data_IF_469753863746
#
_entry.id   IF_469753863746
#
_cell.length_a   1.000
_cell.length_b   1.000
_cell.length_c   1.000
_cell.angle_alpha   90.00
_cell.angle_beta   90.00
_cell.angle_gamma   90.00
#
_symmetry.space_group_name_H-M   'P 1'
#
loop_
_entity.id
_entity.type
_entity.pdbx_description
1 polymer ?
#
# COMPACT_ATOMS: atom_id res chain seq x y z
N UNK A 1 22.93 -5.75 -19.12
CA UNK A 1 21.99 -5.15 -19.57
C UNK A 1 20.92 -4.94 -18.94
N UNK A 2 20.37 -3.43 -18.88
CA UNK A 2 19.37 -3.42 -17.88
C UNK A 2 18.02 -4.18 -17.57
N UNK A 3 17.84 -4.41 -16.60
CA UNK A 3 16.31 -4.95 -16.18
C UNK A 3 15.26 -4.17 -16.70
N UNK A 4 14.28 -4.37 -17.06
CA UNK A 4 13.01 -3.90 -16.97
C UNK A 4 12.10 -3.87 -15.99
N UNK A 5 11.17 -3.14 -16.12
CA UNK A 5 10.59 -3.21 -14.97
C UNK A 5 8.93 -3.47 -15.37
N UNK A 6 7.64 -3.89 -15.23
CA UNK A 6 6.94 -4.32 -15.87
C UNK A 6 5.76 -4.31 -14.49
N UNK A 7 4.30 -3.18 -14.88
CA UNK A 7 3.47 -3.50 -13.27
C UNK A 7 2.69 -4.62 -13.38
N UNK A 8 2.99 -5.24 -12.48
CA UNK A 8 2.41 -6.40 -12.61
C UNK A 8 0.68 -6.55 -11.65
N UNK A 9 0.74 -5.76 -10.58
CA UNK A 9 -0.39 -5.56 -9.66
C UNK A 9 -0.44 -3.93 -8.89
N UNK A 10 -1.87 -3.49 -8.81
CA UNK A 10 -2.16 -2.32 -7.74
C UNK A 10 -2.44 -2.76 -6.49
N UNK A 11 -1.64 -2.50 -5.70
CA UNK A 11 -1.85 -2.55 -4.17
C UNK A 11 -2.64 -1.14 -3.02
N UNK A 12 -3.12 -1.02 -2.24
CA UNK A 12 -3.43 -0.43 -1.49
C UNK A 12 -2.94 -0.71 -0.44
N UNK A 13 -2.46 0.98 0.42
CA UNK A 13 -2.41 0.53 1.96
C UNK A 13 -3.25 1.26 2.56
N UNK A 14 -3.35 0.36 3.82
CA UNK A 14 -4.48 0.72 4.84
C UNK A 14 -3.90 1.20 5.83
N UNK A 15 -4.47 2.16 5.99
CA UNK A 15 -4.83 2.92 8.18
C UNK A 15 -5.37 1.64 8.53
N UNK A 16 -4.86 1.12 9.40
CA UNK A 16 -5.46 0.19 10.15
C UNK A 16 -5.06 0.30 11.64
N UNK A 17 -6.02 0.06 12.63
CA UNK A 17 -6.23 0.42 13.82
C UNK A 17 -6.57 -0.81 14.83
N UNK A 18 -6.48 -1.26 16.20
CA UNK A 18 -7.20 -1.54 16.76
C UNK A 18 -8.80 -0.95 17.47
N UNK A 19 -9.87 -1.52 17.17
CA UNK A 19 -10.88 -1.00 17.97
C UNK A 19 -11.13 -0.70 19.56
N UNK A 20 -10.44 -1.69 20.15
CA UNK A 20 -9.98 -1.90 21.50
C UNK A 20 -9.38 -0.82 21.94
N UNK A 21 -9.76 0.03 22.67
CA UNK A 21 -8.82 1.10 23.28
C UNK A 21 -8.43 0.77 24.44
N UNK A 22 -9.34 0.46 25.35
CA UNK A 22 -8.70 -0.09 26.72
C UNK A 22 -9.33 -1.70 26.95
N UNK A 23 -8.53 -2.08 28.34
CA UNK A 23 -8.74 -3.27 29.13
C UNK A 23 -9.20 -2.64 30.37
N UNK A 24 -10.14 -3.36 31.23
CA UNK A 24 -10.33 -3.38 33.02
C UNK A 24 -10.69 -4.36 33.40
N UNK A 25 -9.91 -4.63 34.30
CA UNK A 25 -10.23 -6.23 35.47
C UNK A 25 -11.01 -5.84 36.08
N UNK A 26 -12.51 -5.91 35.90
CA UNK A 26 -13.65 -5.80 36.45
C UNK A 26 -13.73 -6.92 37.95
N UNK A 27 -13.72 -5.82 38.83
CA UNK A 27 -13.87 -6.63 40.29
C UNK A 27 -14.60 -7.60 40.12
N UNK A 28 -16.00 -7.98 39.72
CA UNK A 28 -17.31 -8.54 40.07
C UNK A 28 -17.60 -9.28 38.87
N UNK A 29 -17.29 -8.42 37.11
CA UNK A 29 -17.22 -8.66 35.92
C UNK A 29 -16.11 -9.42 35.02
N UNK A 30 -14.91 -9.57 35.57
CA UNK A 30 -13.36 -10.10 35.10
C UNK A 30 -12.93 -8.73 34.16
N UNK A 31 -12.06 -9.59 32.73
CA UNK A 31 -11.99 -8.83 31.81
C UNK A 31 -12.97 -7.57 31.10
N UNK A 32 -12.81 -6.85 30.86
CA UNK A 32 -14.01 -6.22 30.42
C UNK A 32 -12.94 -5.39 28.77
N UNK A 33 -13.56 -5.33 27.87
CA UNK A 33 -12.77 -4.55 26.95
C UNK A 33 -14.13 -3.59 26.22
N UNK A 34 -13.13 -2.38 25.97
CA UNK A 34 -13.83 -1.29 25.65
C UNK A 34 -13.36 -0.64 24.25
N UNK A 35 -14.25 -0.60 23.57
CA UNK A 35 -13.98 -0.07 21.90
C UNK A 35 -14.61 1.19 21.63
N UNK A 36 -13.35 1.77 20.43
CA UNK A 36 -13.45 3.11 19.65
C UNK A 36 -15.24 3.12 19.21
N UNK A 37 -15.88 3.41 19.71
CA UNK A 37 -17.55 4.01 18.95
C UNK A 37 -17.46 4.41 17.27
N UNK A 38 -17.48 3.45 16.82
CA UNK A 38 -18.14 3.45 14.81
C UNK A 38 -19.13 3.43 14.94
N UNK A 39 -19.11 4.68 14.09
CA UNK A 39 -21.22 5.25 14.08
C UNK A 39 -21.75 4.06 13.35
N UNK A 40 -20.39 3.99 11.63
CA UNK A 40 -21.03 3.54 10.09
C UNK A 40 -20.13 1.92 10.42
N UNK A 41 -20.29 1.31 11.25
CA UNK A 41 -19.37 -0.08 11.50
C UNK A 41 -19.18 -0.88 9.83
N UNK A 42 -18.36 -1.02 9.09
CA UNK A 42 -17.99 -2.32 8.08
C UNK A 42 -18.04 -3.31 9.11
N UNK A 43 -19.08 -4.56 8.54
CA UNK A 43 -18.75 -6.00 9.05
C UNK A 43 -18.34 -7.15 8.10
N UNK A 44 -17.58 -7.77 8.09
CA UNK A 44 -16.99 -9.16 7.49
C UNK A 44 -17.80 -10.82 8.50
N UNK A 45 -17.41 -12.00 7.99
CA UNK A 45 -17.26 -12.96 8.39
C UNK A 45 -16.43 -13.19 9.05
N UNK A 46 -15.47 -13.63 9.97
CA UNK A 46 -14.54 -14.82 10.45
C UNK A 46 -14.84 -16.03 9.91
N UNK A 47 -13.97 -16.79 9.96
CA UNK A 47 -13.51 -18.33 9.70
C UNK A 47 -14.63 -19.34 10.66
N UNK A 48 -14.90 -18.43 11.22
CA UNK A 48 -16.05 -19.39 12.49
C UNK A 48 -17.53 -18.91 12.94
N UNK A 49 -17.89 -17.87 10.65
CA UNK A 49 -18.73 -17.82 11.00
C UNK A 49 -19.07 -16.15 12.30
N UNK A 50 -18.23 -16.01 12.63
CA UNK A 50 -19.01 -14.27 13.64
C UNK A 50 -18.48 -13.45 12.91
N UNK A 51 -19.60 -12.25 13.39
CA UNK A 51 -19.47 -10.84 12.67
C UNK A 51 -18.41 -10.10 12.90
N UNK A 52 -17.30 -9.92 12.40
CA UNK A 52 -16.23 -8.77 13.13
C UNK A 52 -16.84 -7.51 12.40
N UNK A 53 -16.07 -6.16 13.06
CA UNK A 53 -15.89 -5.13 12.55
C UNK A 53 -14.77 -5.15 12.14
N UNK A 54 -14.67 -4.53 10.54
CA UNK A 54 -13.59 -4.37 9.50
C UNK A 54 -13.50 -2.86 9.24
N UNK A 55 -14.16 -1.90 9.37
CA UNK A 55 -13.85 -0.26 8.99
C UNK A 55 -14.83 0.64 9.95
N UNK A 56 -14.77 1.56 9.00
CA UNK A 56 -15.64 2.56 9.26
C UNK A 56 -15.52 3.72 10.19
N UNK A 57 -14.25 3.99 10.87
CA UNK A 57 -13.56 5.19 10.90
C UNK A 57 -13.33 6.20 9.82
N UNK A 58 -13.92 7.11 9.44
CA UNK A 58 -13.38 8.08 8.32
C UNK A 58 -12.43 8.99 9.00
N UNK A 59 -11.47 9.18 8.00
CA UNK A 59 -10.04 10.53 8.61
C UNK A 59 -10.51 11.29 6.86
N UNK A 60 -10.04 12.47 7.10
CA UNK A 60 -9.85 13.62 6.61
C UNK A 60 -8.04 13.38 5.97
N UNK A 61 -8.04 13.99 4.97
CA UNK A 61 -6.13 13.96 4.69
C UNK A 61 -5.83 15.32 5.88
N UNK A 62 -6.24 16.19 6.61
CA UNK A 62 -6.07 16.99 7.68
C UNK A 62 -5.98 16.00 9.02
N UNK A 63 -6.97 15.33 9.34
CA UNK A 63 -7.31 14.15 10.55
C UNK A 63 -5.43 13.06 10.23
N UNK A 64 -5.52 12.66 9.47
CA UNK A 64 -4.60 11.45 8.77
C UNK A 64 -3.20 12.27 9.03
N UNK A 65 -3.02 12.88 8.25
CA UNK A 65 -2.01 14.06 8.24
C UNK A 65 -1.16 14.24 9.59
N UNK A 66 -2.05 15.05 10.35
CA UNK A 66 -2.17 15.46 11.53
C UNK A 66 -1.53 14.00 12.94
N UNK A 67 -2.63 13.34 12.60
CA UNK A 67 -2.15 11.68 13.50
C UNK A 67 -0.44 11.65 13.07
N UNK A 68 -0.06 11.31 11.75
CA UNK A 68 0.93 10.78 11.38
C UNK A 68 2.21 11.80 11.84
N UNK A 69 1.96 13.15 11.87
CA UNK A 69 2.77 13.75 12.13
C UNK A 69 2.86 14.66 13.62
N UNK A 70 2.31 13.42 14.20
CA UNK A 70 2.20 13.69 16.25
C UNK A 70 1.55 15.28 16.72
N UNK A 71 0.71 15.72 15.61
CA UNK A 71 0.02 16.61 15.96
C UNK A 71 -1.45 16.45 16.75
N UNK A 72 -1.66 15.26 16.22
CA UNK A 72 -2.92 14.52 17.24
C UNK A 72 -2.41 13.17 17.67
N UNK A 73 -2.78 13.71 19.29
CA UNK A 73 -2.40 12.10 19.58
C UNK A 73 -3.21 11.65 20.40
N UNK A 74 -4.53 11.83 20.51
CA UNK A 74 -5.78 11.25 21.01
C UNK A 74 -7.21 11.17 20.48
N UNK A 75 -7.60 10.05 20.51
CA UNK A 75 -8.80 9.60 19.75
C UNK A 75 -10.27 10.90 20.31
N UNK A 76 -9.86 11.74 21.52
CA UNK A 76 -10.82 12.71 21.50
C UNK A 76 -10.69 13.70 21.52
N UNK A 77 -9.34 14.13 20.44
CA UNK A 77 -9.81 15.36 19.31
C UNK A 77 -10.31 16.03 18.61
N UNK A 78 -10.93 16.88 18.91
CA UNK A 78 -11.99 17.58 18.40
C UNK A 78 -11.80 17.76 16.26
N UNK A 79 -11.02 17.63 16.29
CA UNK A 79 -10.39 17.49 14.41
C UNK A 79 -11.01 16.14 14.04
N UNK A 80 -11.13 15.10 14.85
CA UNK A 80 -11.48 13.81 14.59
C UNK A 80 -12.50 13.56 14.45
N UNK A 81 -13.55 14.27 15.54
CA UNK A 81 -14.97 14.73 15.54
C UNK A 81 -15.72 15.79 15.16
N UNK A 82 -14.89 16.59 14.32
CA UNK A 82 -15.52 17.32 13.36
C UNK A 82 -16.63 17.06 12.53
N UNK A 83 -17.92 17.79 12.83
CA UNK A 83 -18.55 17.88 11.67
C UNK A 83 -18.69 17.49 10.45
N UNK A 84 -17.58 18.37 9.58
CA UNK A 84 -16.90 17.79 8.50
C UNK A 84 -16.71 16.42 8.59
N UNK A 85 -16.45 15.73 8.92
CA UNK A 85 -16.13 14.41 8.58
C UNK A 85 -17.46 13.89 9.15
N UNK A 86 -18.24 13.83 8.12
CA UNK A 86 -19.78 13.07 7.65
C UNK A 86 -19.83 11.12 8.20
N UNK A 87 -19.94 11.18 9.26
CA UNK A 87 -20.37 9.74 9.74
C UNK A 87 -19.15 9.03 10.75
N UNK A 88 -18.63 9.78 11.47
CA UNK A 88 -17.72 9.85 12.66
C UNK A 88 -18.44 9.86 13.80
N UNK A 89 -18.36 9.56 14.86
CA UNK A 89 -19.66 9.84 15.86
C UNK A 89 -19.01 11.11 16.56
N UNK A 90 -19.65 11.84 17.77
CA UNK A 90 -19.01 12.69 18.47
C UNK A 90 -18.43 12.79 19.63
N UNK A 91 -18.23 11.40 19.68
CA UNK A 91 -17.01 10.87 20.97
C UNK A 91 -17.07 9.25 20.11
N UNK A 92 -15.73 8.81 20.65
CA UNK A 92 -15.14 8.19 19.86
C UNK A 92 -15.36 6.91 21.57
N UNK A 93 -15.65 7.32 22.53
CA UNK A 93 -15.95 6.88 23.52
C UNK A 93 -17.16 5.35 23.88
N UNK A 94 -16.83 4.46 24.23
CA UNK A 94 -17.64 2.90 24.08
C UNK A 94 -18.62 4.15 25.52
N UNK A 95 -20.09 3.68 24.77
CA UNK A 95 -21.07 4.28 26.17
C UNK A 95 -21.02 3.29 27.22
N UNK A 96 -20.52 2.46 27.29
CA UNK A 96 -20.35 1.10 28.01
C UNK A 96 -19.36 1.45 28.71
N UNK A 97 -18.26 2.19 28.69
CA UNK A 97 -17.09 2.17 29.36
C UNK A 97 -17.42 3.20 30.77
N UNK A 98 -17.62 2.69 31.68
CA UNK A 98 -17.64 3.22 33.16
C UNK A 98 -16.97 4.18 34.19
N UNK A 99 -15.67 3.91 33.49
CA UNK A 99 -14.99 4.03 33.80
C UNK A 99 -14.17 5.93 33.34
N UNK A 100 -14.56 5.83 31.98
CA UNK A 100 -14.61 7.29 31.81
C UNK A 100 -15.94 7.79 30.82
N UNK A 101 -15.94 9.11 30.95
CA UNK A 101 -17.23 9.73 30.47
C UNK A 101 -16.62 10.46 29.34
N UNK A 102 -17.75 11.46 28.73
CA UNK A 102 -17.31 11.97 27.57
C UNK A 102 -16.64 13.14 27.83
N UNK A 103 -16.56 14.04 29.29
CA UNK A 103 -16.06 15.03 29.65
C UNK A 103 -14.48 14.91 29.96
N UNK A 104 -13.97 13.37 30.06
CA UNK A 104 -13.03 12.74 30.25
C UNK A 104 -11.92 11.85 29.43
N UNK A 105 -12.90 11.67 28.31
CA UNK A 105 -12.32 10.39 27.42
C UNK A 105 -11.00 10.85 27.00
N UNK A 106 -10.45 9.45 27.00
CA UNK A 106 -8.79 9.90 26.53
C UNK A 106 -8.52 8.36 26.75
N UNK A 107 -8.09 8.35 24.85
CA UNK A 107 -7.20 7.18 24.35
C UNK A 107 -6.41 7.72 23.60
N UNK A 108 -5.52 7.64 24.22
CA UNK A 108 -3.79 8.20 22.99
C UNK A 108 -3.49 7.30 21.89
N UNK A 109 -3.38 7.78 21.54
CA UNK A 109 -3.08 7.24 19.83
C UNK A 109 -1.33 6.78 19.79
N UNK A 110 -1.20 5.89 20.03
CA UNK A 110 -0.04 5.06 19.63
C UNK A 110 0.23 4.70 17.93
N UNK A 111 1.08 5.63 17.58
CA UNK A 111 1.32 4.94 15.72
C UNK A 111 2.27 4.22 15.77
N UNK A 112 2.34 2.84 14.67
CA UNK A 112 2.70 1.54 14.35
C UNK A 112 3.10 1.58 13.13
N UNK A 113 4.48 1.30 12.84
CA UNK A 113 5.10 1.48 11.37
C UNK A 113 5.90 0.50 10.97
N UNK A 114 6.95 0.52 10.01
CA UNK A 114 8.02 -0.59 9.53
C UNK A 114 8.90 -0.43 9.82
N UNK A 115 9.96 -1.00 10.49
CA UNK A 115 11.57 -0.53 11.18
C UNK A 115 12.29 -1.09 9.71
N UNK A 116 11.98 -1.55 8.89
CA UNK A 116 12.64 -2.31 7.35
C UNK A 116 12.46 -1.56 6.21
N UNK A 117 13.13 -1.82 5.20
CA UNK A 117 13.03 -1.09 4.11
C UNK A 117 11.52 -1.76 3.69
N UNK A 118 10.47 -0.79 3.11
CA UNK A 118 9.16 -1.48 2.74
C UNK A 118 8.73 -0.92 1.53
N UNK A 119 7.98 -1.16 0.54
CA UNK A 119 7.08 -0.66 -0.23
C UNK A 119 5.78 -0.44 -0.20
N UNK A 120 5.30 -0.99 1.10
CA UNK A 120 4.18 -0.46 2.17
C UNK A 120 4.40 1.51 2.47
N UNK A 121 5.77 1.38 2.85
CA UNK A 121 6.01 2.61 3.76
C UNK A 121 6.59 3.39 2.58
N UNK A 122 7.02 3.05 0.87
CA UNK A 122 7.22 3.57 0.06
C UNK A 122 5.77 4.29 -0.25
N UNK A 123 4.60 3.78 -0.52
CA UNK A 123 3.24 3.93 -0.80
C UNK A 123 3.03 5.23 0.15
N UNK A 124 2.90 4.84 1.55
CA UNK A 124 2.44 5.61 2.48
C UNK A 124 2.83 6.73 2.30
N UNK A 125 4.41 6.87 2.08
CA UNK A 125 5.32 8.01 2.23
C UNK A 125 5.03 8.79 0.90
N UNK A 126 5.27 8.39 -0.22
CA UNK A 126 4.67 9.09 -1.11
C UNK A 126 3.66 9.91 -1.09
N UNK A 127 2.06 9.15 -0.64
CA UNK A 127 0.85 9.87 -0.34
C UNK A 127 0.95 10.73 0.37
N UNK A 128 1.99 11.05 1.73
CA UNK A 128 1.84 11.68 2.79
C UNK A 128 2.89 12.73 2.22
N UNK A 129 3.68 12.88 1.69
CA UNK A 129 4.58 13.96 1.26
C UNK A 129 3.32 14.42 -0.17
N UNK A 130 2.76 13.88 -0.59
CA UNK A 130 1.70 14.87 -1.72
C UNK A 130 0.99 15.59 -0.90
N UNK A 131 0.02 15.26 0.07
CA UNK A 131 -1.24 16.03 0.55
C UNK A 131 -1.14 16.77 2.12
N UNK A 132 0.33 16.16 3.15
CA UNK A 132 0.16 16.62 4.26
C UNK A 132 0.78 18.39 4.06
N UNK A 133 1.71 18.72 3.47
CA UNK A 133 2.08 20.30 3.38
C UNK A 133 0.93 21.16 3.75
N UNK A 134 -0.50 20.59 3.20
CA UNK A 134 -1.48 21.35 2.82
C UNK A 134 -2.03 21.72 4.59
N UNK A 135 -2.03 20.68 5.47
CA UNK A 135 -2.46 20.44 6.97
C UNK A 135 -1.13 20.35 7.88
N UNK A 136 -0.06 20.26 7.55
CA UNK A 136 0.57 20.18 9.00
C UNK A 136 2.00 21.21 9.22
N UNK A 137 2.46 22.12 10.26
CA UNK A 137 3.09 23.46 10.03
C UNK A 137 4.66 22.78 9.41
N UNK A 138 5.06 21.62 9.23
CA UNK A 138 6.35 20.88 8.75
C UNK A 138 5.62 19.82 8.44
N UNK A 139 5.67 19.35 7.12
CA UNK A 139 5.74 18.25 6.46
C UNK A 139 6.96 16.83 6.58
N UNK A 140 7.16 16.49 7.07
CA UNK A 140 8.23 15.68 7.82
C UNK A 140 8.36 14.62 6.80
N UNK A 141 7.03 13.83 5.87
CA UNK A 141 7.49 12.95 5.33
C UNK A 141 7.60 13.84 3.14
N UNK A 142 9.12 14.67 3.37
CA UNK A 142 9.75 15.32 2.33
C UNK A 142 10.14 14.44 1.08
N UNK A 143 10.56 13.72 1.39
CA UNK A 143 10.77 12.52 0.38
C UNK A 143 10.36 11.87 -0.13
N UNK A 144 8.99 11.62 -1.58
CA UNK A 144 8.15 11.02 -1.84
C UNK A 144 8.59 9.70 -1.96
N UNK A 145 7.69 8.29 -1.90
CA UNK A 145 8.41 7.30 -1.98
C UNK A 145 9.57 6.30 -1.09
N UNK A 146 10.13 7.15 -0.09
CA UNK A 146 10.71 6.55 1.30
C UNK A 146 10.31 5.56 1.39
N UNK A 147 11.52 3.99 1.56
CA UNK A 147 11.19 3.01 1.96
C UNK A 147 11.49 2.78 2.82
N UNK A 148 11.70 3.55 4.25
CA UNK A 148 12.07 3.94 5.82
C UNK A 148 10.97 4.93 5.98
N UNK A 149 10.87 5.12 7.31
CA UNK A 149 10.52 6.25 7.95
C UNK A 149 11.21 7.29 8.20
N UNK A 150 10.74 8.99 8.52
CA UNK A 150 12.02 10.13 8.79
C UNK A 150 12.25 9.70 10.19
N UNK A 151 13.64 10.03 10.02
CA UNK A 151 14.16 9.47 11.52
C UNK A 151 13.65 10.38 12.86
N UNK A 152 13.20 11.70 12.58
CA UNK A 152 12.52 12.77 13.25
C UNK A 152 11.12 12.26 13.72
N UNK A 153 10.33 11.07 12.92
CA UNK A 153 8.82 10.35 13.44
C UNK A 153 9.23 9.37 14.14
N UNK A 154 10.12 8.49 14.56
CA UNK A 154 10.73 7.81 14.75
C UNK A 154 10.68 7.54 16.38
N UNK A 155 10.30 6.83 17.70
CA UNK A 155 10.40 6.91 18.68
C UNK A 155 11.83 5.62 18.69
N UNK A 156 11.82 5.38 20.37
CA UNK A 156 13.19 4.09 20.05
C UNK A 156 12.44 3.02 20.49
N UNK A 157 11.33 3.00 20.35
CA UNK A 157 10.05 2.02 20.94
C UNK A 157 10.44 0.83 19.45
N UNK A 158 10.60 -0.63 19.49
CA UNK A 158 10.48 -1.45 18.49
C UNK A 158 10.01 -2.56 19.28
N UNK A 159 9.26 -3.48 18.52
CA UNK A 159 8.26 -4.14 18.96
C UNK A 159 8.94 -5.36 17.64
N UNK A 160 8.82 -6.55 18.72
CA UNK A 160 9.23 -7.85 17.85
C UNK A 160 8.32 -8.56 18.12
N UNK A 161 7.51 -9.08 16.96
CA UNK A 161 6.57 -10.22 17.08
C UNK A 161 6.57 -11.63 17.23
N UNK A 162 8.02 -12.24 16.77
CA UNK A 162 8.46 -13.50 17.06
C UNK A 162 8.65 -13.38 19.05
N UNK A 163 8.98 -12.54 19.67
CA UNK A 163 9.24 -12.91 21.24
C UNK A 163 8.32 -11.83 21.62
N UNK A 164 7.56 -11.53 20.72
CA UNK A 164 6.08 -10.30 21.39
C UNK A 164 6.86 -9.48 22.79
N UNK A 165 7.75 -8.92 22.18
CA UNK A 165 7.94 -8.08 23.37
C UNK A 165 8.39 -6.41 22.63
N UNK A 166 8.06 -5.66 23.43
CA UNK A 166 8.76 -4.15 23.13
C UNK A 166 10.08 -4.11 24.04
N UNK A 167 10.98 -3.46 23.30
CA UNK A 167 12.21 -2.51 23.83
C UNK A 167 12.07 -1.42 23.25
N UNK A 168 12.71 -0.40 24.36
CA UNK A 168 12.79 1.57 23.88
C UNK A 168 11.83 1.75 25.00
N UNK A 169 10.80 2.80 24.38
CA UNK A 169 10.26 3.81 24.88
C UNK A 169 9.82 4.41 24.09
N UNK A 170 8.34 4.17 23.89
CA UNK A 170 7.04 4.84 23.36
C UNK A 170 7.01 6.32 23.50
N UNK A 171 6.73 7.06 22.32
CA UNK A 171 6.76 8.41 22.36
C UNK A 171 5.12 8.68 21.44
N UNK A 172 4.24 9.36 22.34
CA UNK A 172 3.14 9.76 21.40
C UNK A 172 3.42 10.59 20.44
N UNK A 173 2.69 10.55 19.72
CA UNK A 173 2.89 11.51 18.10
C UNK A 173 4.17 10.91 16.96
N UNK A 174 5.21 9.74 17.87
CA UNK A 174 6.05 9.54 17.22
C UNK A 174 5.60 7.83 16.66
N UNK A 175 6.64 7.14 15.72
CA UNK A 175 6.46 5.61 15.49
C UNK A 175 6.92 4.98 16.29
N UNK A 176 6.23 3.98 16.97
CA UNK A 176 6.59 2.73 17.14
C UNK A 176 6.88 1.92 16.05
N UNK A 177 8.03 1.04 15.82
CA UNK A 177 8.43 0.33 14.44
C UNK A 177 8.51 -1.05 15.14
N UNK A 178 8.11 -1.46 13.73
CA UNK A 178 8.11 -3.48 13.72
C UNK A 178 8.46 -3.54 12.38
N UNK A 179 9.00 -5.07 12.51
CA UNK A 179 9.42 -5.27 11.51
C UNK A 179 8.47 -6.45 10.17
N UNK A 180 8.30 -6.04 8.97
CA UNK A 180 7.75 -6.72 8.04
C UNK A 180 6.22 -6.14 8.47
N UNK A 181 5.28 -6.75 7.70
CA UNK A 181 4.00 -6.84 7.29
C UNK A 181 3.14 -6.94 8.81
N UNK A 182 3.10 -8.12 9.03
CA UNK A 182 2.96 -9.20 9.89
C UNK A 182 3.31 -8.51 11.36
N UNK A 183 4.45 -7.72 11.69
CA UNK A 183 5.02 -7.47 12.60
C UNK A 183 4.33 -6.52 13.61
N UNK A 184 3.67 -5.46 12.23
CA UNK A 184 2.89 -4.34 12.31
C UNK A 184 1.64 -4.41 12.59
N UNK A 185 1.15 -5.31 12.13
CA UNK A 185 -0.08 -5.45 12.54
C UNK A 185 -0.63 -6.02 13.83
N UNK A 186 0.57 -7.50 14.50
CA UNK A 186 0.39 -8.02 15.72
C UNK A 186 1.05 -7.01 16.62
N UNK A 187 1.96 -5.81 16.27
CA UNK A 187 1.50 -4.84 17.37
C UNK A 187 0.83 -3.51 17.41
N UNK A 188 -0.45 -3.73 15.91
CA UNK A 188 -1.85 -2.71 16.67
C UNK A 188 -2.78 -3.63 17.04
N UNK A 189 -2.78 -5.02 17.26
CA UNK A 189 -3.16 -6.00 18.06
C UNK A 189 -2.94 -5.58 19.65
N UNK A 190 -4.11 -5.15 20.20
CA UNK A 190 -4.00 -5.07 21.62
C UNK A 190 -4.44 -6.46 22.67
N UNK A 191 -3.45 -6.94 22.55
CA UNK A 191 -3.07 -7.99 22.99
C UNK A 191 -2.64 -8.09 24.93
N UNK A 192 -2.58 -6.97 24.74
CA UNK A 192 -1.78 -6.80 26.73
C UNK A 192 -3.61 -6.79 27.25
N UNK A 193 -3.23 -7.49 28.21
CA UNK A 193 -4.21 -7.41 29.81
C UNK A 193 -3.65 -6.54 30.73
N UNK A 194 -4.32 -5.68 31.36
CA UNK A 194 -4.02 -5.26 33.08
C UNK A 194 -3.27 -6.47 33.68
N UNK A 195 -2.33 -6.21 34.35
CA UNK A 195 -1.48 -6.81 35.57
C UNK A 195 -0.75 -5.66 36.50
N UNK A 196 -0.91 -6.22 37.83
CA UNK A 196 -0.12 -5.70 39.05
C UNK A 196 1.44 -5.10 38.32
N UNK A 197 1.73 -5.92 37.31
CA UNK A 197 3.08 -5.62 37.24
C UNK A 197 3.26 -4.40 36.18
N UNK A 198 2.53 -4.29 35.16
CA UNK A 198 2.28 -3.13 34.54
C UNK A 198 1.94 -2.04 34.59
N UNK A 199 2.29 -1.35 35.60
CA UNK A 199 2.30 0.17 35.88
C UNK A 199 2.68 1.07 34.88
N UNK A 200 1.81 1.28 34.15
CA UNK A 200 1.92 2.67 32.94
C UNK A 200 1.60 3.92 33.64
N UNK A 201 2.50 3.94 35.04
CA UNK A 201 1.70 5.21 35.77
C UNK A 201 2.91 6.63 34.81
N UNK A 202 3.76 6.15 34.01
CA UNK A 202 4.46 7.52 33.40
C UNK A 202 3.71 8.39 32.74
N UNK A 203 2.49 8.19 32.12
CA UNK A 203 1.55 8.56 30.91
C UNK A 203 0.37 10.02 32.08
N UNK A 204 0.37 10.01 33.48
CA UNK A 204 -0.86 10.72 33.45
C UNK A 204 -1.98 11.09 33.74
N UNK A 205 -2.06 9.55 33.62
CA UNK A 205 -3.69 9.72 34.05
C UNK A 205 -4.04 9.61 35.45
N UNK A 206 -5.14 10.68 35.27
CA UNK A 206 -6.30 10.59 36.59
C UNK A 206 -6.98 9.54 36.94
N UNK A 207 -7.15 8.59 37.71
CA UNK A 207 -8.61 7.73 37.79
C UNK A 207 -9.53 7.95 38.59
N UNK A 208 -10.96 7.38 37.95
CA UNK A 208 -11.33 7.70 38.93
C UNK A 208 -11.69 7.12 40.46
N UNK A 209 -11.73 7.75 41.53
CA UNK A 209 -11.67 7.25 42.49
C UNK A 209 -12.26 5.64 43.00
N UNK A 210 -11.51 4.81 43.52
CA UNK A 210 -11.91 2.95 43.25
C UNK A 210 -11.04 2.21 42.26
N UNK A 211 -10.78 3.40 41.37
CA UNK A 211 -9.95 2.04 40.26
C UNK A 211 -7.98 1.93 40.15
N UNK A 212 -7.64 0.76 40.42
CA UNK A 212 -6.32 0.86 40.66
C UNK A 212 -5.83 1.01 39.39
N UNK A 213 -4.39 1.66 39.35
CA UNK A 213 -3.85 1.88 37.90
C UNK A 213 -3.31 0.42 37.30
N UNK A 214 -3.10 -0.12 38.25
CA UNK A 214 -2.80 -1.98 37.97
C UNK A 214 -3.85 -2.95 36.53
N UNK A 215 -5.10 -2.21 37.12
CA UNK A 215 -6.49 -3.19 36.73
C UNK A 215 -6.75 -2.62 35.23
N UNK A 216 -6.47 -1.32 34.70
CA UNK A 216 -6.56 -0.64 33.81
C UNK A 216 -5.27 -0.40 32.22
N UNK A 217 -5.65 -0.99 31.49
CA UNK A 217 -4.68 -0.70 30.35
C UNK A 217 -5.62 -0.07 29.65
N UNK A 218 -4.84 1.48 28.37
CA UNK A 218 -5.65 1.96 27.78
C UNK A 218 -4.48 2.25 26.50
N UNK A 219 -4.81 1.77 25.43
CA UNK A 219 -4.17 1.84 24.67
C UNK A 219 -4.93 1.87 22.73
N UNK A 220 -4.48 2.87 22.47
CA UNK A 220 -5.25 3.01 21.17
C UNK A 220 -4.18 3.29 19.51
N UNK A 221 -3.76 2.05 19.12
CA UNK A 221 -2.87 1.57 17.98
C UNK A 221 -3.36 2.38 16.78
N UNK A 222 -2.89 2.92 15.91
CA UNK A 222 -3.31 3.20 14.65
C UNK A 222 -1.78 2.82 13.89
N UNK A 223 -1.56 2.70 12.34
CA UNK A 223 -0.57 2.56 11.97
C UNK A 223 -1.17 1.87 10.28
N UNK A 224 0.05 1.46 9.30
CA UNK A 224 -0.52 1.27 8.23
C UNK A 224 0.08 -0.15 7.74
N UNK A 225 -0.38 -0.99 6.73
CA UNK A 225 -0.23 -2.14 6.29
C UNK A 225 -0.67 -2.08 4.97
N UNK A 226 -0.12 -3.45 4.41
CA UNK A 226 -1.12 -3.67 2.98
C UNK A 226 -2.21 -5.09 3.59
N UNK A 227 -3.04 -4.81 2.58
CA UNK A 227 -4.08 -5.90 2.38
C UNK A 227 -4.25 -7.08 3.14
N UNK A 228 -2.97 -7.53 3.24
CA UNK A 228 -3.26 -9.10 3.94
C UNK A 228 -3.45 -9.25 5.16
N UNK A 229 -3.92 -8.63 6.22
CA UNK A 229 -4.23 -8.35 7.17
C UNK A 229 -5.55 -7.72 7.77
N UNK A 230 -6.17 -6.90 6.74
CA UNK A 230 -7.45 -6.01 7.05
C UNK A 230 -8.12 -6.29 5.49
N UNK A 231 -8.63 -4.80 5.45
CA UNK A 231 -9.50 -4.69 4.67
C UNK A 231 -8.42 -4.48 3.27
N UNK A 232 -8.94 -4.98 2.13
CA UNK A 232 -9.92 -5.90 1.65
C UNK A 232 -9.55 -7.23 1.55
N UNK A 233 -8.87 -7.90 1.72
CA UNK A 233 -8.54 -9.58 2.04
C UNK A 233 -9.41 -10.25 2.87
N UNK A 234 -9.44 -9.55 3.82
CA UNK A 234 -10.52 -10.08 5.10
C UNK A 234 -11.80 -10.23 4.77
N UNK A 235 -12.68 -9.48 3.75
CA UNK A 235 -13.63 -10.03 3.10
C UNK A 235 -13.51 -10.74 2.21
N UNK A 236 -12.76 -11.55 1.81
CA UNK A 236 -12.74 -12.71 0.94
C UNK A 236 -12.07 -13.92 1.32
N UNK A 237 -10.98 -13.97 2.45
CA UNK A 237 -10.58 -14.78 3.10
C UNK A 237 -11.47 -14.98 4.51
N UNK A 238 -12.01 -13.97 4.82
CA UNK A 238 -13.01 -14.31 6.11
C UNK A 238 -12.12 -14.08 7.05
N UNK A 239 -10.75 -13.81 7.37
CA UNK A 239 -9.73 -14.23 7.91
C UNK A 239 -9.36 -12.54 8.32
N UNK A 240 -9.35 -12.62 9.82
CA UNK A 240 -9.28 -11.52 10.58
C UNK A 240 -8.28 -11.82 11.78
N UNK A 241 -6.82 -12.36 11.51
CA UNK A 241 -6.23 -12.90 12.17
C UNK A 241 -5.65 -11.86 13.63
N UNK A 242 -5.60 -10.11 13.04
CA UNK A 242 -5.71 -9.37 14.70
C UNK A 242 -6.45 -8.60 14.54
N UNK A 243 -7.89 -9.11 14.35
CA UNK A 243 -9.09 -8.34 14.44
C UNK A 243 -9.51 -6.65 14.59
N UNK A 244 -8.18 -6.37 12.91
CA UNK A 244 -7.67 -4.62 13.21
C UNK A 244 -9.15 -4.47 11.99
N UNK A 245 -9.06 -3.32 12.28
CA UNK A 245 -10.50 -2.39 11.22
C UNK A 245 -9.94 -1.53 10.58
N UNK A 246 -9.81 -1.06 9.30
CA UNK A 246 -9.15 -0.10 8.49
C UNK A 246 -10.21 1.00 8.86
N UNK A 247 -9.37 2.42 8.65
CA UNK A 247 -9.93 3.70 8.00
C UNK A 247 -10.48 4.12 6.48
N UNK A 248 -11.98 4.13 6.30
CA UNK A 248 -12.22 5.29 5.17
C UNK A 248 -11.17 6.60 4.85
N UNK A 249 -10.70 6.66 3.86
CA UNK A 249 -10.02 8.01 3.39
C UNK A 249 -10.73 8.80 2.77
N UNK A 250 -10.89 9.76 2.78
CA UNK A 250 -11.48 11.03 1.96
C UNK A 250 -10.35 10.94 0.58
N UNK A 251 -10.99 11.02 -0.57
CA UNK A 251 -9.75 10.95 -1.91
C UNK A 251 -9.55 12.78 -1.89
N UNK A 252 -8.79 12.85 -2.72
CA UNK A 252 -8.70 14.44 -3.89
C UNK A 252 -9.93 14.99 -4.31
N UNK A 253 -11.17 14.08 -4.57
CA UNK A 253 -12.67 14.34 -4.79
C UNK A 253 -13.15 14.65 -3.54
N UNK A 254 -12.85 14.66 -2.74
CA UNK A 254 -14.04 14.50 -1.29
C UNK A 254 -14.94 13.70 -1.05
N UNK A 255 -14.30 12.20 -1.55
CA UNK A 255 -15.35 11.29 -1.54
C UNK A 255 -14.80 10.40 -0.06
N UNK A 256 -15.57 9.84 0.40
CA UNK A 256 -14.97 8.98 1.41
C UNK A 256 -15.21 7.28 0.59
N UNK A 257 -13.76 6.75 0.78
CA UNK A 257 -13.40 5.76 0.04
C UNK A 257 -12.80 4.41 1.07
N UNK A 258 -12.95 3.78 0.67
CA UNK A 258 -12.77 2.53 1.32
C UNK A 258 -11.48 1.89 0.53
N UNK A 259 -10.33 0.86 1.00
CA UNK A 259 -9.71 -0.10 0.65
C UNK A 259 -10.18 -0.85 -0.12
N UNK A 260 -10.34 -0.67 -1.77
CA UNK A 260 -11.17 -1.98 -2.93
C UNK A 260 -9.97 -2.07 -3.82
N UNK A 261 -9.85 -3.19 -4.59
CA UNK A 261 -9.55 -3.58 -5.50
C UNK A 261 -10.00 -3.11 -6.99
N UNK A 262 -11.35 -2.75 -7.16
CA UNK A 262 -11.84 -2.01 -7.71
C UNK A 262 -11.47 -0.39 -7.78
N UNK A 263 -11.43 0.20 -6.21
CA UNK A 263 -10.81 1.63 -6.65
C UNK A 263 -9.74 1.79 -6.70
N UNK A 264 -8.63 0.57 -6.68
CA UNK A 264 -7.18 1.00 -7.30
C UNK A 264 -7.07 0.87 -8.58
N UNK A 265 -8.25 0.34 -9.16
CA UNK A 265 -8.12 -0.15 -10.57
C UNK A 265 -8.26 1.06 -11.34
N UNK A 266 -9.26 1.97 -11.01
CA UNK A 266 -9.93 3.47 -11.04
C UNK A 266 -8.86 4.28 -11.57
N UNK A 267 -7.91 3.98 -10.54
CA UNK A 267 -6.76 4.93 -10.06
C UNK A 267 -5.84 4.97 -11.13
N UNK A 268 -5.36 3.56 -11.29
CA UNK A 268 -4.56 3.21 -12.41
C UNK A 268 -5.10 3.68 -13.83
N UNK A 269 -6.42 3.63 -14.15
CA UNK A 269 -6.72 4.02 -15.56
C UNK A 269 -6.71 5.43 -15.57
N UNK A 270 -6.00 6.42 -14.91
CA UNK A 270 -5.98 7.52 -15.21
C UNK A 270 -4.72 7.66 -15.53
N UNK A 271 -3.82 6.69 -16.16
CA UNK A 271 -2.43 6.67 -16.65
C UNK A 271 -2.28 6.26 -18.23
N UNK A 272 -2.00 6.94 -18.97
CA UNK A 272 -2.06 6.74 -20.35
C UNK A 272 -1.08 5.20 -20.56
N UNK A 273 -1.85 4.52 -21.29
CA UNK A 273 -1.33 3.27 -21.57
C UNK A 273 -0.08 3.38 -22.56
N UNK A 274 1.41 2.82 -21.75
CA UNK A 274 2.54 2.82 -22.94
C UNK A 274 2.11 2.63 -24.38
N UNK A 275 2.66 4.09 -25.45
CA UNK A 275 2.55 3.35 -26.94
C UNK A 275 3.77 4.40 -27.15
N UNK A 276 3.74 4.00 -28.72
CA UNK A 276 4.77 4.47 -29.50
C UNK A 276 6.18 4.33 -29.00
N UNK A 277 6.65 5.08 -29.43
CA UNK A 277 8.54 4.98 -29.21
C UNK A 277 8.81 4.61 -27.88
N UNK A 278 7.57 5.33 -26.55
CA UNK A 278 8.21 4.68 -24.95
C UNK A 278 7.64 3.68 -24.97
N UNK A 279 7.09 2.87 -26.02
CA UNK A 279 7.33 1.05 -25.45
C UNK A 279 8.39 0.92 -25.21
N UNK A 280 9.39 0.94 -25.84
CA UNK A 280 11.02 0.48 -26.38
C UNK A 280 11.64 0.92 -24.87
N UNK A 281 11.39 2.11 -23.56
CA UNK A 281 11.81 2.47 -22.73
C UNK A 281 11.61 2.07 -21.29
N UNK A 282 12.05 1.17 -20.85
CA UNK A 282 11.58 0.11 -19.66
C UNK A 282 10.72 0.74 -18.43
N UNK A 283 11.79 1.97 -18.47
CA UNK A 283 11.42 2.93 -17.41
C UNK A 283 10.10 3.85 -17.84
N UNK A 284 9.46 3.79 -19.18
CA UNK A 284 8.54 4.25 -19.45
C UNK A 284 6.96 3.41 -18.84
N UNK A 285 7.32 2.02 -18.50
CA UNK A 285 6.70 1.25 -18.22
C UNK A 285 6.01 1.14 -16.27
N UNK A 286 6.39 1.83 -15.44
CA UNK A 286 6.62 1.73 -14.01
C UNK A 286 5.86 3.47 -14.21
N UNK A 287 4.86 3.31 -12.92
CA UNK A 287 4.55 5.06 -12.53
C UNK A 287 5.38 5.50 -11.90
N UNK A 288 5.64 7.09 -12.26
CA UNK A 288 6.79 7.24 -11.93
C UNK A 288 7.04 7.67 -10.29
N UNK A 289 7.67 7.17 -9.42
CA UNK A 289 8.11 7.07 -8.37
C UNK A 289 7.85 8.17 -7.97
N UNK A 290 8.73 10.15 -8.05
CA UNK A 290 8.33 10.60 -7.07
C UNK A 290 7.72 11.71 -8.23
N UNK A 291 8.48 12.17 -9.33
CA UNK A 291 8.14 12.96 -10.53
C UNK A 291 7.64 12.29 -11.46
N UNK A 292 7.42 13.32 -12.63
CA UNK A 292 7.45 12.62 -14.57
C UNK A 292 9.34 13.33 -14.62
N UNK A 293 9.84 13.00 -14.19
CA UNK A 293 11.02 13.39 -14.61
C UNK A 293 11.22 12.02 -15.35
N UNK A 294 11.85 11.93 -16.59
CA UNK A 294 12.45 11.13 -17.30
C UNK A 294 13.38 10.61 -16.65
N UNK A 295 13.30 9.27 -16.15
CA UNK A 295 14.75 8.11 -15.28
C UNK A 295 15.60 8.24 -16.37
N UNK A 296 16.60 9.08 -16.16
CA UNK A 296 17.65 8.68 -17.08
C UNK A 296 18.56 7.38 -16.01
N UNK A 297 18.71 5.97 -16.77
CA UNK A 297 19.48 5.50 -16.20
C UNK A 297 21.26 5.95 -16.54
N UNK A 298 22.02 6.46 -15.49
CA UNK A 298 23.31 6.30 -15.96
C UNK A 298 24.00 5.09 -16.27
N UNK A 299 25.27 5.59 -17.14
CA UNK A 299 26.21 4.56 -17.19
C UNK A 299 26.55 3.51 -16.64
N UNK A 300 26.40 3.22 -15.76
CA UNK A 300 26.79 2.92 -14.11
C UNK A 300 25.72 1.64 -13.55
N UNK A 301 24.61 1.87 -14.55
CA UNK A 301 23.43 0.56 -14.24
C UNK A 301 22.42 0.66 -12.80
N UNK A 302 23.18 1.96 -11.79
CA UNK A 302 22.22 2.25 -11.24
C UNK A 302 21.08 2.77 -11.26
N UNK A 303 19.98 2.64 -10.02
CA UNK A 303 18.78 3.41 -10.49
C UNK A 303 18.75 5.05 -9.44
N UNK A 304 19.34 5.69 -10.35
CA UNK A 304 19.76 7.27 -9.72
C UNK A 304 18.42 8.08 -9.73
N UNK A 305 17.84 9.00 -8.98
CA UNK A 305 16.89 9.93 -9.05
C UNK A 305 17.92 10.79 -9.99
N UNK A 306 17.14 11.02 -11.31
CA UNK A 306 18.07 12.32 -12.40
C UNK A 306 18.23 13.08 -11.34
N UNK A 307 19.49 13.63 -11.23
CA UNK A 307 20.16 15.07 -10.39
C UNK A 307 20.03 16.38 -11.18
N UNK A 308 18.83 16.55 -11.97
CA UNK A 308 18.11 17.80 -12.13
C UNK A 308 16.89 18.55 -10.70
N UNK A 309 17.94 18.72 -10.35
CA UNK A 309 17.16 19.95 -9.09
C UNK A 309 16.51 21.32 -10.39
N UNK A 310 15.46 20.84 -10.84
CA UNK A 310 14.92 22.01 -11.61
C UNK A 310 13.89 23.03 -10.62
N UNK A 311 15.11 24.15 -10.62
CA UNK A 311 14.64 24.98 -9.53
C UNK A 311 12.84 25.42 -9.88
N UNK A 312 12.20 25.03 -10.81
CA UNK A 312 11.10 25.06 -10.56
C UNK A 312 10.14 24.62 -9.54
N UNK A 313 9.47 25.47 -8.61
CA UNK A 313 9.01 25.07 -7.60
C UNK A 313 7.70 23.97 -7.31
N UNK A 314 8.10 23.17 -6.72
CA UNK A 314 7.76 21.95 -6.44
C UNK A 314 5.75 21.71 -6.15
N UNK A 315 5.12 22.91 -7.07
CA UNK A 315 3.56 23.11 -6.91
C UNK A 315 2.77 23.01 -7.36
N UNK A 316 3.27 22.52 -8.60
CA UNK A 316 2.54 21.95 -10.01
C UNK A 316 1.73 20.79 -9.71
N UNK A 317 0.28 20.31 -9.31
CA UNK A 317 -0.23 18.78 -8.84
C UNK A 317 -0.28 18.29 -10.34
N UNK A 318 0.52 18.76 -11.15
CA UNK A 318 0.38 17.46 -12.67
C UNK A 318 1.95 16.81 -12.69
N UNK A 319 2.72 17.38 -12.03
CA UNK A 319 3.76 16.67 -11.81
C UNK A 319 4.40 15.76 -10.82
N UNK A 320 2.77 15.33 -10.22
CA UNK A 320 2.75 14.49 -8.74
C UNK A 320 2.82 13.03 -9.53
N UNK A 321 3.02 11.64 -8.76
CA UNK A 321 2.57 10.84 -9.26
C UNK A 321 1.06 10.75 -8.96
N UNK A 322 0.57 10.16 -10.16
CA UNK A 322 -1.15 9.59 -9.91
C UNK A 322 -1.80 8.87 -8.98
N UNK A 323 -0.82 8.09 -8.22
CA UNK A 323 -1.07 7.02 -7.24
C UNK A 323 -0.71 7.62 -6.00
N UNK A 324 -0.05 8.80 -5.86
CA UNK A 324 0.24 9.64 -4.57
C UNK A 324 -1.26 10.01 -4.35
N UNK A 325 -1.98 10.39 -4.74
CA UNK A 325 -3.33 11.22 -4.28
C UNK A 325 -4.36 10.91 -5.70
N UNK A 326 -4.82 9.91 -6.27
CA UNK A 326 -5.84 10.21 -7.47
C UNK A 326 -6.58 10.60 -7.52
N UNK A 327 -7.10 11.68 -8.57
CA UNK A 327 -8.18 12.83 -9.04
C UNK A 327 -8.65 12.68 -9.96
N UNK A 328 -9.30 12.77 -10.20
CA UNK A 328 -10.34 12.79 -11.32
C UNK A 328 -11.30 14.46 -11.60
N UNK A 329 -10.52 15.57 -12.69
CA UNK A 329 -11.41 16.66 -12.69
C UNK A 329 -12.37 16.24 -12.96
N UNK A 330 -12.75 15.29 -14.24
CA UNK A 330 -13.76 15.23 -14.90
C UNK A 330 -15.25 14.18 -14.18
N UNK A 331 -14.63 13.69 -13.01
CA UNK A 331 -15.56 12.64 -12.43
C UNK A 331 -15.72 13.43 -10.81
N UNK A 332 -16.59 14.10 -10.66
CA UNK A 332 -16.75 14.37 -8.96
C UNK A 332 -16.77 13.04 -8.04
N UNK A 333 -17.34 11.87 -8.81
CA UNK A 333 -17.89 10.80 -8.45
C UNK A 333 -16.38 10.13 -8.00
N UNK A 334 -15.48 10.36 -8.60
CA UNK A 334 -14.24 9.51 -8.88
C UNK A 334 -14.11 8.97 -7.19
N UNK A 335 -13.99 7.20 -7.13
CA UNK A 335 -14.07 6.81 -5.78
C UNK A 335 -12.59 5.82 -5.89
N UNK A 336 -11.34 6.37 -6.06
CA UNK A 336 -10.00 5.90 -5.97
C UNK A 336 -9.61 5.76 -4.64
N UNK A 337 -8.74 4.95 -4.01
CA UNK A 337 -8.23 4.69 -2.46
C UNK A 337 -7.24 5.93 -2.57
N UNK A 338 -6.73 6.82 -1.66
CA UNK A 338 -5.40 7.85 -1.53
C UNK A 338 -4.48 7.00 -2.05
N UNK A 339 -4.20 6.09 -1.11
CA UNK A 339 -2.49 4.92 -0.85
C UNK A 339 -2.60 4.16 -1.63
N UNK A 340 -2.40 4.45 -3.09
CA UNK A 340 -2.10 3.32 -3.68
C UNK A 340 -0.68 3.37 -4.55
N UNK A 341 -0.02 2.16 -5.17
CA UNK A 341 1.47 1.92 -5.44
C UNK A 341 0.88 0.72 -6.52
N UNK A 342 2.15 0.52 -7.69
CA UNK A 342 2.38 -0.58 -7.90
C UNK A 342 3.28 -1.29 -6.74
N UNK A 343 3.22 -2.92 -7.75
CA UNK A 343 4.48 -4.06 -7.08
C UNK A 343 4.77 -4.05 -9.16
N UNK A 344 5.78 -4.46 -9.33
CA UNK A 344 6.67 -4.30 -10.36
C UNK A 344 6.86 -5.83 -10.27
N UNK A 345 7.31 -6.26 -11.29
CA UNK A 345 7.86 -7.92 -11.77
C UNK A 345 9.42 -6.42 -12.76
N UNK A 346 10.50 -7.42 -12.30
CA UNK A 346 11.81 -6.69 -12.73
C UNK A 346 12.23 -8.04 -13.65
N UNK A 347 12.54 -7.66 -14.74
CA UNK A 347 12.82 -9.26 -15.94
C UNK A 347 13.89 -8.11 -16.99
N UNK A 348 15.07 -9.28 -16.99
CA UNK A 348 15.63 -9.21 -18.42
C UNK A 348 14.57 -9.31 -19.84
N UNK A 349 15.23 -9.17 -20.51
CA UNK A 349 14.79 -9.68 -21.75
C UNK A 349 15.22 -9.96 -22.92
N UNK A 350 16.21 -10.55 -22.36
CA UNK A 350 17.32 -12.41 -22.51
C UNK A 350 17.30 -12.81 -21.53
N UNK A 351 17.27 -14.52 -21.75
CA UNK A 351 17.69 -15.44 -21.08
C UNK A 351 18.77 -16.41 -21.85
N UNK A 352 19.74 -16.71 -20.87
CA UNK A 352 20.75 -17.63 -21.56
C UNK A 352 20.32 -19.15 -21.59
N UNK A 353 19.52 -19.32 -20.57
CA UNK A 353 18.56 -20.90 -20.31
C UNK A 353 17.93 -20.80 -21.13
N UNK A 354 17.17 -21.89 -22.07
CA UNK A 354 16.07 -21.80 -22.64
C UNK A 354 14.88 -21.86 -22.05
N UNK A 355 15.26 -22.88 -20.88
CA UNK A 355 14.18 -23.22 -19.83
C UNK A 355 13.72 -22.14 -18.96
N UNK A 356 14.30 -21.07 -18.26
CA UNK A 356 14.07 -19.98 -17.45
C UNK A 356 13.28 -18.71 -18.88
N UNK A 357 13.93 -19.17 -19.68
CA UNK A 357 12.75 -18.23 -20.58
C UNK A 357 11.45 -18.63 -20.95
N UNK A 358 11.60 -19.77 -20.91
CA UNK A 358 10.16 -20.42 -21.03
C UNK A 358 9.42 -20.65 -19.73
N UNK A 359 9.81 -20.73 -18.99
CA UNK A 359 8.88 -20.58 -17.92
C UNK A 359 8.64 -19.27 -17.14
N UNK A 360 9.12 -18.32 -17.61
CA UNK A 360 8.80 -16.87 -17.66
C UNK A 360 7.74 -16.36 -18.12
N UNK A 361 7.61 -16.93 -19.52
CA UNK A 361 7.03 -16.66 -21.04
C UNK A 361 5.70 -17.77 -20.23
N UNK A 362 5.72 -18.76 -19.85
CA UNK A 362 4.63 -19.69 -19.43
C UNK A 362 3.67 -18.71 -17.93
N UNK A 363 4.60 -18.52 -17.39
CA UNK A 363 4.05 -17.35 -16.19
C UNK A 363 3.23 -16.19 -16.56
N UNK A 364 3.68 -15.42 -17.62
CA UNK A 364 3.15 -14.07 -17.95
C UNK A 364 1.84 -15.03 -19.13
N UNK A 365 1.96 -15.43 -19.92
CA UNK A 365 0.90 -15.99 -20.37
C UNK A 365 -0.14 -16.41 -19.20
N UNK A 366 0.10 -17.31 -18.17
CA UNK A 366 -0.75 -17.92 -16.96
C UNK A 366 -2.15 -16.56 -16.69
N UNK A 367 -0.93 -15.16 -15.86
CA UNK A 367 -0.70 -14.46 -15.02
C UNK A 367 -1.87 -13.56 -15.80
N UNK A 368 -1.62 -13.17 -17.58
CA UNK A 368 -2.19 -12.48 -18.14
C UNK A 368 -3.21 -13.23 -19.01
N UNK A 369 -3.59 -14.35 -18.54
CA UNK A 369 -4.68 -14.99 -19.61
C UNK A 369 -5.78 -14.21 -19.62
N UNK A 370 -6.40 -13.72 -20.46
CA UNK A 370 -7.84 -13.93 -20.88
C UNK A 370 -8.59 -15.12 -21.39
N UNK A 371 -9.50 -15.95 -21.01
CA UNK A 371 -10.38 -16.94 -21.56
C UNK A 371 -10.97 -15.64 -22.22
N UNK A 372 -11.19 -16.70 -24.00
CA UNK A 372 -11.90 -15.53 -24.76
C UNK A 372 -13.27 -16.39 -24.41
N UNK A 373 -13.75 -16.83 -23.55
CA UNK A 373 -15.05 -16.85 -22.80
C UNK A 373 -14.92 -16.80 -21.36
N UNK A 374 -14.98 -15.05 -21.56
CA UNK A 374 -15.53 -14.09 -20.26
C UNK A 374 -15.81 -14.51 -18.59
N UNK A 375 -14.89 -15.80 -17.97
CA UNK A 375 -15.48 -16.07 -17.09
C UNK A 375 -14.06 -16.74 -16.08
N UNK A 376 -13.03 -16.90 -16.64
CA UNK A 376 -11.97 -17.38 -15.51
C UNK A 376 -10.27 -17.26 -16.27
N UNK A 377 -10.11 -15.69 -15.12
CA UNK A 377 -8.33 -15.10 -15.58
C UNK A 377 -7.95 -15.56 -13.80
N UNK A 378 -7.94 -16.88 -13.86
CA UNK A 378 -7.70 -17.32 -12.15
C UNK A 378 -6.71 -15.64 -11.25
N UNK A 379 -5.81 -15.07 -11.62
CA UNK A 379 -5.13 -14.32 -11.09
C UNK A 379 -5.81 -12.82 -11.24
N UNK A 380 -6.21 -12.40 -12.47
CA UNK A 380 -6.61 -11.13 -12.66
C UNK A 380 -8.13 -11.28 -13.27
N UNK A 381 -8.84 -11.87 -12.81
CA UNK A 381 -10.87 -11.47 -12.88
C UNK A 381 -10.67 -11.31 -11.96
N UNK A 382 -11.99 -9.96 -12.24
CA UNK A 382 -12.44 -8.92 -11.41
C UNK A 382 -13.42 -9.55 -10.48
N UNK A 383 -13.32 -8.96 -8.78
CA UNK A 383 -14.71 -9.48 -8.18
C UNK A 383 -14.06 -11.38 -7.59
N UNK A 384 -13.61 -12.15 -8.75
CA UNK A 384 -13.28 -13.49 -8.53
C UNK A 384 -11.54 -13.71 -8.76
N UNK A 385 -10.65 -13.11 -9.23
CA UNK A 385 -9.16 -13.75 -9.29
C UNK A 385 -8.34 -13.63 -7.83
N UNK A 386 -7.10 -14.45 -7.75
CA UNK A 386 -6.56 -14.39 -6.92
C UNK A 386 -5.94 -13.04 -5.91
N UNK A 387 -6.00 -12.32 -7.24
CA UNK A 387 -5.77 -10.73 -6.83
C UNK A 387 -6.56 -9.63 -5.97
N UNK A 388 -7.33 -9.70 -6.66
CA UNK A 388 -8.62 -9.76 -5.96
C UNK A 388 -9.54 -9.94 -4.76
N UNK A 389 -8.98 -11.49 -4.20
CA UNK A 389 -9.08 -12.20 -3.12
C UNK A 389 -8.27 -11.99 -2.29
N UNK A 390 -6.87 -11.46 -2.46
CA UNK A 390 -5.61 -10.93 -1.91
C UNK A 390 -5.84 -9.22 -1.69
N UNK A 391 -6.99 -8.66 -2.10
CA UNK A 391 -7.19 -7.46 -2.22
C UNK A 391 -6.38 -6.07 -2.82
N UNK A 392 -5.84 -7.41 -3.91
CA UNK A 392 -5.05 -6.53 -4.57
C UNK A 392 -5.70 -6.23 -5.79
N UNK A 393 -5.15 -5.68 -7.05
CA UNK A 393 -6.14 -5.11 -8.33
C UNK A 393 -5.08 -5.48 -8.93
N UNK A 394 -5.61 -6.12 -10.30
CA UNK A 394 -4.92 -6.32 -11.60
C UNK A 394 -4.56 -4.57 -12.46
N UNK A 395 -3.71 -4.91 -13.29
CA UNK A 395 -3.19 -3.96 -14.05
C UNK A 395 -4.12 -3.62 -14.96
N UNK A 396 -5.13 -2.37 -15.09
CA UNK A 396 -5.88 -2.17 -16.31
C UNK A 396 -5.56 -3.26 -17.58
N UNK A 397 -6.62 -3.41 -18.20
CA UNK A 397 -6.80 -3.93 -19.68
C UNK A 397 -6.23 -3.59 -20.59
N UNK A 398 -5.85 -2.22 -20.70
CA UNK A 398 -5.21 -1.65 -21.39
C UNK A 398 -3.79 -2.22 -21.69
N UNK A 399 -3.53 -1.58 -20.11
CA UNK A 399 -1.73 -2.30 -19.64
C UNK A 399 -1.44 -3.64 -20.02
N UNK A 400 -2.44 -4.34 -19.42
CA UNK A 400 -2.70 -5.88 -19.68
C UNK A 400 -2.08 -6.25 -20.98
N UNK A 401 -2.49 -5.47 -22.13
CA UNK A 401 -2.52 -5.97 -23.51
C UNK A 401 -1.55 -4.81 -24.17
N UNK A 402 -0.90 -4.21 -23.55
CA UNK A 402 -0.03 -3.57 -23.79
C UNK A 402 1.37 -4.40 -23.84
N UNK A 403 1.53 -4.69 -22.45
CA UNK A 403 2.55 -5.86 -21.76
C UNK A 403 2.58 -7.09 -22.55
N UNK A 404 1.25 -7.96 -22.59
CA UNK A 404 1.26 -8.78 -23.49
C UNK A 404 2.20 -8.69 -24.65
N UNK A 405 1.54 -7.34 -25.61
CA UNK A 405 2.49 -7.19 -27.07
C UNK A 405 3.25 -6.86 -27.10
N UNK A 406 4.20 -6.20 -25.88
CA UNK A 406 5.60 -6.07 -26.10
C UNK A 406 6.28 -6.90 -25.17
N UNK A 407 5.99 -7.43 -24.25
CA UNK A 407 6.78 -8.51 -23.58
C UNK A 407 6.61 -9.76 -24.11
N UNK A 408 5.70 -10.56 -24.41
CA UNK A 408 4.90 -11.72 -24.62
C UNK A 408 4.54 -12.10 -25.52
N UNK A 409 4.40 -11.57 -26.98
CA UNK A 409 3.65 -11.60 -27.99
C UNK A 409 4.36 -12.91 -28.67
N UNK A 410 4.69 -13.90 -29.00
CA UNK A 410 5.03 -14.95 -29.90
C UNK A 410 5.38 -14.58 -30.96
N UNK A 411 6.04 -13.99 -31.66
CA UNK A 411 6.09 -14.09 -33.58
C UNK A 411 5.83 -14.96 -34.13
N UNK A 412 4.58 -15.30 -34.35
CA UNK A 412 4.13 -16.76 -34.98
C UNK A 412 4.45 -16.68 -36.23
N UNK A 413 5.18 -15.46 -36.65
CA UNK A 413 5.88 -15.60 -38.52
C UNK A 413 7.09 -16.52 -38.64
N UNK A 414 7.59 -17.42 -38.03
CA UNK A 414 8.80 -18.20 -38.31
C UNK A 414 8.32 -19.68 -38.07
N UNK A 415 8.28 -20.68 -38.69
CA UNK A 415 7.84 -21.94 -38.85
C UNK A 415 8.78 -22.98 -37.86
N UNK A 416 9.41 -21.91 -36.83
CA UNK A 416 10.19 -22.62 -35.71
C UNK A 416 9.25 -22.71 -34.38
N UNK A 417 8.87 -23.97 -33.53
CA UNK A 417 8.08 -24.06 -32.63
C UNK A 417 9.08 -23.49 -31.56
N UNK A 418 10.33 -23.05 -31.67
CA UNK A 418 11.13 -22.43 -30.59
C UNK A 418 11.57 -21.55 -30.72
N UNK A 419 11.26 -20.25 -31.51
CA UNK A 419 10.78 -18.57 -31.90
C UNK A 419 10.03 -18.24 -31.03
N UNK A 420 10.21 -18.29 -29.69
CA UNK A 420 9.53 -17.81 -28.63
C UNK A 420 10.24 -16.58 -27.40
N UNK A 421 11.25 -15.73 -28.58
CA UNK A 421 11.59 -14.47 -27.52
C UNK A 421 10.87 -13.38 -27.06
N UNK A 422 10.93 -13.25 -26.19
CA UNK A 422 10.47 -12.20 -25.35
C UNK A 422 10.98 -11.11 -26.00
N UNK A 423 10.53 -10.94 -27.12
CA UNK A 423 10.91 -9.69 -27.97
C UNK A 423 10.39 -8.07 -27.41
N UNK A 424 11.68 -7.58 -26.95
CA UNK A 424 11.60 -6.13 -27.12
C UNK A 424 12.07 -5.74 -28.40
N UNK A 425 10.94 -5.43 -29.20
CA UNK A 425 11.03 -4.92 -30.58
C UNK A 425 11.83 -3.69 -30.76
N UNK A 426 12.99 -3.56 -30.54
CA UNK A 426 13.48 -1.97 -30.36
C UNK A 426 14.54 -2.07 -32.10
N UNK A 427 13.66 -1.55 -32.78
CA UNK A 427 14.26 -0.98 -33.81
C UNK A 427 14.47 0.73 -34.20
N UNK A 428 16.12 1.08 -34.13
CA UNK A 428 16.78 2.36 -34.05
C UNK A 428 15.74 3.75 -35.30
N UNK A 429 15.19 2.99 -35.90
CA UNK A 429 14.25 4.14 -37.47
C UNK A 429 12.98 4.64 -37.40
N UNK A 430 12.05 4.14 -36.35
CA UNK A 430 11.05 4.70 -36.42
C UNK A 430 10.11 4.04 -37.34
N UNK A 431 10.81 2.99 -38.52
CA UNK A 431 9.04 2.86 -39.27
C UNK A 431 9.22 1.14 -39.45
N UNK A 432 8.18 0.51 -39.07
CA UNK A 432 7.98 -0.91 -38.44
C UNK A 432 7.50 -1.71 -40.09
N UNK A 433 8.77 -2.71 -40.07
CA UNK A 433 8.22 -3.82 -40.98
C UNK A 433 9.56 -4.64 -40.71
N UNK A 434 8.98 -5.94 -39.93
CA UNK A 434 9.43 -6.85 -39.68
C UNK A 434 9.55 -7.54 -41.36
N UNK A 435 10.65 -7.64 -42.15
CA UNK A 435 10.94 -8.54 -43.19
C UNK A 435 12.17 -9.45 -42.59
N UNK A 436 11.75 -11.08 -42.07
CA UNK A 436 12.73 -12.01 -42.30
C UNK A 436 12.32 -12.52 -43.52
N UNK A 437 12.48 -11.60 -44.74
CA UNK A 437 12.68 -12.70 -46.10
C UNK A 437 14.06 -12.93 -46.49
N UNK A 438 14.50 -13.87 -46.70
CA UNK A 438 15.46 -14.23 -47.78
C UNK A 438 16.30 -15.31 -47.60
N UNK A 439 16.75 -16.20 -46.51
CA UNK A 439 17.89 -16.92 -45.86
C UNK A 439 17.36 -18.43 -45.51
N UNK A 440 16.22 -18.58 -44.89
CA UNK A 440 16.23 -19.94 -44.74
C UNK A 440 17.15 -20.59 -43.49
N UNK A 441 17.52 -19.66 -42.72
CA UNK A 441 18.30 -20.58 -42.20
C UNK A 441 18.13 -20.62 -40.93
N UNK A 442 18.26 -21.31 -39.69
CA UNK A 442 17.99 -21.24 -38.27
C UNK A 442 19.46 -20.63 -38.18
N UNK A 443 19.54 -19.60 -37.64
CA UNK A 443 20.56 -18.68 -36.12
C UNK A 443 20.30 -19.39 -34.74
N UNK A 444 21.28 -19.96 -34.40
CA UNK A 444 21.60 -21.09 -33.47
C UNK A 444 20.83 -19.50 -32.03
N UNK A 445 20.54 -20.26 -31.21
CA UNK A 445 19.66 -19.97 -29.91
C UNK A 445 21.15 -19.04 -29.50
N UNK A 446 22.21 -19.43 -29.08
CA UNK A 446 23.40 -18.91 -28.53
C UNK A 446 23.90 -17.47 -29.01
N UNK A 447 23.40 -16.88 -30.66
CA UNK A 447 23.78 -15.70 -31.09
C UNK A 447 22.47 -14.92 -30.96
N UNK A 448 21.40 -14.99 -30.72
CA UNK A 448 20.59 -13.76 -30.18
C UNK A 448 20.61 -13.11 -28.70
N UNK A 449 21.76 -13.63 -28.35
CA UNK A 449 21.96 -13.02 -26.73
C UNK A 449 23.55 -12.35 -27.51
N UNK A 450 24.12 -13.06 -28.17
CA UNK A 450 25.92 -12.62 -28.51
C UNK A 450 25.96 -11.36 -29.11
N UNK A 451 25.13 -10.72 -29.35
CA UNK A 451 25.44 -9.19 -30.41
C UNK A 451 25.79 -8.31 -28.99
N UNK A 452 24.97 -8.33 -27.76
CA UNK A 452 24.48 -7.67 -26.73
C UNK A 452 25.11 -7.71 -25.26
N UNK A 453 26.40 -8.87 -25.51
CA UNK A 453 27.14 -9.23 -24.12
C UNK A 453 28.54 -8.32 -24.47
N UNK A 454 28.72 -6.79 -24.55
CA UNK A 454 30.33 -6.28 -24.65
C UNK A 454 31.10 -7.06 -23.56
N UNK A 455 32.40 -7.48 -24.53
CA UNK A 455 33.41 -8.09 -23.75
C UNK A 455 33.80 -7.23 -22.77
N UNK A 456 33.29 -7.91 -21.35
CA UNK A 456 33.24 -7.22 -20.13
C UNK A 456 32.64 -7.31 -19.25
N UNK A 457 32.39 -8.46 -18.25
CA UNK A 457 32.46 -8.92 -17.20
C UNK A 457 33.13 -10.29 -16.79
#
# INVERSE_FOLDING_TARGET
MAPGAVPLLIAPVNIAFDPIYRKYNHPTLGLQEYRLRIQNPRTALDSNGNTVTTGGIRLTPSAYCRIFHGEITNWNDTQLRSPAITGNPTTFRDTNDVTQTNANFSAPIQIVGRSDSSGTTSIFTRHLSAVCDAFVASNAFTTAGNTALPASRISTAIWNATTQTLSGTETLGLFTRSAGNEGVADYLDFRAVPSASLNDSGRGFTFNAGINAADVLTQARIGYVGPDYVLPAVLTTQTNTYGLTTADLFNANGQNVVPAPTGARLAYELFPVVAGADRQNPARWVAPLERFVPYDINQDGAFDVADNPDTATVNDPADRNPLANPFSATDPSFRAYPMLGTTNALLYTCYQAGSVRSAILRFFQEYERRSNLNTDNLANDTDQGLLDSAGLSSVPNGWQNAIRTVFFTTALNSGNPNSQAIQLTTNADGNGTVLNEVTGQQVPESTQCQGLVGAGA
#
